data_IF_017027006465
#
_entry.id   IF_017027006465
#
_cell.length_a   1.000
_cell.length_b   1.000
_cell.length_c   1.000
_cell.angle_alpha   90.00
_cell.angle_beta   90.00
_cell.angle_gamma   90.00
#
_symmetry.space_group_name_H-M   'P 1'
#
loop_
_entity.id
_entity.type
_entity.pdbx_description
1 polymer ?
#
# COMPACT_ATOMS: atom_id res chain seq x y z
N UNK A 1 -2.23 -3.06 -21.35
CA UNK A 1 -0.89 -2.97 -20.72
C UNK A 1 -1.08 -1.94 -19.15
N UNK A 2 -0.21 -2.42 -17.80
CA UNK A 2 -0.82 -1.64 -17.04
C UNK A 2 0.73 -0.45 -17.00
N UNK A 3 0.76 0.44 -16.71
CA UNK A 3 1.64 1.44 -16.78
C UNK A 3 2.46 1.25 -15.37
N UNK A 4 3.82 1.16 -15.09
CA UNK A 4 4.23 0.92 -13.68
C UNK A 4 4.75 2.45 -13.41
N UNK A 5 4.62 3.91 -14.25
CA UNK A 5 4.52 5.13 -13.35
C UNK A 5 3.44 5.68 -13.19
N UNK A 6 2.31 5.52 -13.30
CA UNK A 6 0.96 5.88 -13.47
C UNK A 6 -0.19 5.25 -12.93
N UNK A 7 -1.07 5.50 -11.68
CA UNK A 7 -2.57 4.89 -11.42
C UNK A 7 -2.97 5.79 -10.80
N UNK A 8 -4.30 5.29 -10.42
CA UNK A 8 -5.48 5.99 -9.35
C UNK A 8 -5.40 5.53 -8.03
N UNK A 9 -5.57 6.32 -6.92
CA UNK A 9 -6.02 5.29 -5.76
C UNK A 9 -7.71 5.40 -5.71
N UNK A 10 -7.73 3.70 -5.42
CA UNK A 10 -9.31 3.80 -5.49
C UNK A 10 -9.87 3.45 -3.75
N UNK A 11 -8.77 3.52 -2.97
CA UNK A 11 -9.36 3.08 -1.49
C UNK A 11 -8.41 3.43 -0.95
N UNK A 12 -8.43 4.44 0.56
CA UNK A 12 -7.80 4.93 1.60
C UNK A 12 -8.56 4.00 2.88
N UNK A 13 -7.58 3.36 3.58
CA UNK A 13 -7.88 3.01 4.98
C UNK A 13 -6.97 3.27 5.77
N UNK A 14 -7.63 3.14 7.22
CA UNK A 14 -6.95 3.91 8.44
C UNK A 14 -7.12 3.02 9.54
N UNK A 15 -6.36 2.72 10.15
CA UNK A 15 -6.62 1.98 11.46
C UNK A 15 -6.72 3.14 12.88
N UNK A 16 -7.88 3.19 12.81
CA UNK A 16 -8.36 4.18 14.28
C UNK A 16 -7.82 3.43 15.68
N UNK A 17 -8.29 2.16 15.62
CA UNK A 17 -7.83 1.53 16.56
C UNK A 17 -7.51 -0.24 16.54
N UNK A 18 -6.86 -0.79 17.65
CA UNK A 18 -6.48 -2.14 17.22
C UNK A 18 -7.22 -3.16 16.87
N UNK A 19 -7.17 -3.53 15.53
CA UNK A 19 -7.91 -4.86 14.83
C UNK A 19 -9.58 -4.23 14.03
N UNK A 20 -9.06 -2.46 13.78
CA UNK A 20 -10.71 -2.33 12.90
C UNK A 20 -10.32 -1.03 12.42
N UNK A 21 -10.69 -1.26 10.81
CA UNK A 21 -10.08 -0.59 9.92
C UNK A 21 -10.89 0.04 9.04
N UNK A 22 -10.77 1.59 9.11
CA UNK A 22 -12.23 2.21 8.40
C UNK A 22 -12.03 2.70 7.07
N UNK A 23 -12.62 2.56 6.28
CA UNK A 23 -12.73 3.30 4.58
C UNK A 23 -13.01 4.62 4.84
N UNK A 24 -12.07 5.51 4.26
CA UNK A 24 -12.12 7.07 4.47
C UNK A 24 -11.89 7.36 2.88
N UNK A 25 -13.22 8.72 2.58
CA UNK A 25 -13.03 9.14 1.22
C UNK A 25 -11.46 10.37 0.59
N UNK A 26 -11.14 10.60 2.27
CA UNK A 26 -9.70 11.13 2.13
C UNK A 26 -8.57 11.51 3.09
N UNK A 27 -7.77 11.35 3.14
CA UNK A 27 -6.91 11.93 4.64
C UNK A 27 -5.71 12.44 4.32
N UNK A 28 -5.08 13.27 5.68
CA UNK A 28 -3.75 13.60 5.29
C UNK A 28 -3.02 12.51 5.64
N UNK A 29 -2.10 12.79 5.05
CA UNK A 29 -0.25 12.39 5.43
C UNK A 29 0.27 12.98 5.89
N UNK A 30 0.68 12.66 7.06
CA UNK A 30 1.76 13.32 7.93
C UNK A 30 3.14 12.71 7.36
N UNK A 31 3.72 14.14 7.23
CA UNK A 31 5.38 14.19 6.90
C UNK A 31 6.44 13.42 7.89
N UNK A 32 6.99 12.66 7.65
CA UNK A 32 7.52 11.17 8.89
C UNK A 32 7.30 10.33 9.35
N UNK A 33 5.62 10.46 9.28
CA UNK A 33 4.84 9.63 10.24
C UNK A 33 3.55 8.72 9.19
N UNK A 34 3.50 9.11 8.05
CA UNK A 34 1.86 8.30 7.68
C UNK A 34 0.74 8.88 8.16
N UNK A 35 -0.07 8.22 7.85
CA UNK A 35 -1.54 9.12 8.15
C UNK A 35 -1.64 9.43 9.10
N UNK A 36 -2.57 10.41 9.12
CA UNK A 36 -3.21 11.43 10.31
C UNK A 36 -4.65 10.17 11.03
N UNK A 37 -3.97 9.90 12.79
CA UNK A 37 -5.24 9.45 13.38
C UNK A 37 -5.01 7.40 13.08
N UNK A 38 -3.67 7.26 12.14
CA UNK A 38 -3.48 5.61 11.99
C UNK A 38 -2.46 5.61 13.21
N UNK A 39 -3.38 4.53 14.06
CA UNK A 39 -2.04 3.37 15.02
C UNK A 39 -1.52 3.14 14.12
N UNK A 40 -0.69 2.39 13.15
CA UNK A 40 0.23 1.89 12.31
C UNK A 40 1.00 3.39 12.11
N UNK A 41 1.26 3.94 11.94
CA UNK A 41 1.32 5.42 11.56
C UNK A 41 2.82 5.81 13.29
N UNK A 42 4.01 6.83 12.66
CA UNK A 42 4.72 6.95 13.70
C UNK A 42 5.87 6.99 12.45
N UNK A 43 7.52 7.69 13.65
CA UNK A 43 8.69 7.63 12.91
C UNK A 43 8.70 5.89 12.26
N UNK A 44 9.92 6.10 11.43
CA UNK A 44 10.27 4.95 10.33
C UNK A 44 10.11 5.03 9.29
N UNK A 45 10.45 3.68 8.48
CA UNK A 45 10.45 3.47 7.04
C UNK A 45 9.23 2.72 6.71
N UNK A 46 7.62 2.19 7.60
CA UNK A 46 7.14 1.57 7.30
C UNK A 46 5.57 2.71 7.84
N UNK A 47 5.49 3.74 7.34
CA UNK A 47 4.64 4.66 7.29
C UNK A 47 3.43 4.53 6.89
N UNK A 48 3.43 4.17 5.50
CA UNK A 48 2.35 3.51 4.90
C UNK A 48 2.74 2.55 4.03
N UNK A 49 1.43 1.94 3.78
CA UNK A 49 1.39 0.27 3.21
C UNK A 49 0.75 0.66 1.91
N UNK A 50 1.20 0.26 1.02
CA UNK A 50 0.28 0.20 -0.67
C UNK A 50 -0.23 -0.72 -1.09
N UNK A 51 -0.98 -1.11 -2.27
CA UNK A 51 -1.49 -2.64 -2.79
C UNK A 51 -2.13 -2.09 -3.69
N UNK A 52 -1.82 -3.00 -4.85
CA UNK A 52 -2.18 -2.93 -6.71
C UNK A 52 -3.27 -3.76 -6.35
N UNK A 53 -4.26 -3.21 -7.27
CA UNK A 53 -6.15 -3.91 -7.60
C UNK A 53 -5.51 -5.26 -8.49
N UNK A 54 -4.98 -5.23 -9.52
CA UNK A 54 -4.72 -5.76 -10.94
C UNK A 54 -3.91 -7.22 -9.77
N UNK A 55 -2.85 -7.03 -8.88
CA UNK A 55 -2.24 -8.08 -8.42
C UNK A 55 -2.90 -8.45 -7.03
N UNK A 56 -4.06 -7.78 -7.10
CA UNK A 56 -5.03 -8.55 -6.05
C UNK A 56 -6.26 -9.54 -7.07
N UNK A 57 -6.70 -9.14 -8.39
CA UNK A 57 -6.93 -9.91 -8.87
C UNK A 57 -6.76 -10.87 -9.17
N UNK A 58 -5.58 -11.24 -10.19
CA UNK A 58 -4.34 -11.72 -10.16
C UNK A 58 -4.61 -13.08 -9.25
N UNK A 59 -4.39 -12.84 -7.97
CA UNK A 59 -4.15 -13.92 -7.13
C UNK A 59 -5.72 -14.30 -6.54
N UNK A 60 -6.74 -13.70 -7.27
CA UNK A 60 -8.26 -14.02 -6.63
C UNK A 60 -8.16 -15.15 -7.92
N UNK A 61 -7.75 -14.92 -9.04
CA UNK A 61 -8.16 -15.13 -10.78
C UNK A 61 -7.18 -16.84 -10.76
N UNK A 62 -5.68 -16.72 -10.17
CA UNK A 62 -5.10 -18.03 -10.03
C UNK A 62 -5.45 -19.06 -8.85
N UNK A 63 -7.15 -18.64 -8.50
CA UNK A 63 -7.02 -19.28 -7.14
C UNK A 63 -6.44 -19.76 -6.13
N UNK A 64 -5.13 -18.85 -5.95
CA UNK A 64 -4.65 -18.60 -5.04
C UNK A 64 -5.52 -18.57 -3.51
N UNK A 65 -5.10 -19.50 -2.56
CA UNK A 65 -5.79 -19.14 -1.33
C UNK A 65 -5.26 -18.35 -1.08
N UNK A 66 -6.15 -16.54 -0.82
CA UNK A 66 -5.67 -15.25 -0.39
C UNK A 66 -6.60 -15.67 0.91
N UNK A 67 -5.28 -16.29 2.01
CA UNK A 67 -5.76 -16.34 3.57
C UNK A 67 -5.54 -15.17 3.97
N UNK A 68 -6.87 -14.23 4.80
CA UNK A 68 -7.19 -13.18 5.00
C UNK A 68 -7.07 -11.45 3.60
N UNK A 69 -8.91 -11.73 4.25
CA UNK A 69 -9.28 -10.84 3.25
C UNK A 69 -8.73 -9.28 3.19
N UNK A 70 -7.91 -9.24 2.29
CA UNK A 70 -7.24 -7.82 2.47
C UNK A 70 -5.70 -7.61 3.06
N UNK A 71 -4.66 -7.25 2.42
CA UNK A 71 -3.60 -6.79 3.12
C UNK A 71 -3.61 -6.12 4.37
N UNK A 72 -4.67 -5.49 5.07
CA UNK A 72 -4.68 -3.79 5.22
C UNK A 72 -4.15 -3.26 4.97
N UNK A 73 -3.68 -2.89 3.60
CA UNK A 73 -2.87 -1.88 3.17
C UNK A 73 -3.95 -0.52 3.53
N UNK A 74 -3.08 0.88 3.51
CA UNK A 74 -3.29 1.96 3.70
C UNK A 74 -3.92 2.88 2.49
N UNK A 75 -3.46 2.21 1.35
CA UNK A 75 -3.63 2.64 0.03
C UNK A 75 -3.75 2.00 -1.03
N UNK A 76 -5.04 1.52 -1.82
CA UNK A 76 -5.35 0.64 -2.86
C UNK A 76 -5.28 1.51 -4.19
N UNK A 77 -4.29 1.05 -4.83
CA UNK A 77 -4.21 1.62 -6.04
C UNK A 77 -4.76 0.88 -7.77
N UNK A 78 -4.54 1.52 -8.39
CA UNK A 78 -5.19 0.66 -9.70
C UNK A 78 -4.25 1.37 -10.72
N UNK A 79 -3.97 0.68 -12.10
CA UNK A 79 -3.28 0.86 -13.14
C UNK A 79 -1.64 1.19 -13.04
N UNK A 80 -1.34 1.10 -11.82
CA UNK A 80 0.11 1.05 -11.42
C UNK A 80 0.74 -0.19 -10.76
N UNK A 81 1.54 -1.17 -10.79
CA UNK A 81 1.93 -2.03 -9.90
C UNK A 81 3.47 -2.38 -9.25
N UNK A 82 2.80 -1.45 -7.82
CA UNK A 82 3.61 -0.88 -6.73
C UNK A 82 4.47 -1.78 -6.55
N UNK A 83 4.10 -3.70 -6.65
CA UNK A 83 5.04 -4.35 -6.02
C UNK A 83 6.19 -3.92 -6.50
N UNK A 84 6.53 -3.76 -8.23
CA UNK A 84 7.47 -3.89 -9.23
C UNK A 84 8.50 -2.47 -9.04
N UNK A 85 7.78 -1.69 -8.11
CA UNK A 85 8.43 -0.39 -7.88
C UNK A 85 9.59 -0.92 -6.98
N UNK A 86 10.54 -0.10 -6.85
CA UNK A 86 11.83 -0.32 -6.27
C UNK A 86 12.10 0.41 -5.11
N UNK A 87 12.62 -0.06 -4.46
CA UNK A 87 13.06 0.80 -3.02
C UNK A 87 13.51 1.61 -2.76
N UNK A 88 13.40 3.11 -2.56
CA UNK A 88 14.42 4.65 -3.36
C UNK A 88 13.51 5.04 -4.10
N UNK A 89 12.84 4.16 -4.57
CA UNK A 89 11.51 5.36 -6.01
C UNK A 89 10.49 6.51 -4.92
N UNK A 90 10.23 7.54 -5.82
CA UNK A 90 9.56 8.54 -5.38
C UNK A 90 8.11 8.75 -5.94
N UNK A 91 7.22 8.61 -4.89
CA UNK A 91 6.16 8.36 -5.90
C UNK A 91 5.24 10.15 -5.18
N UNK A 92 4.02 10.41 -6.04
CA UNK A 92 3.47 11.82 -6.02
C UNK A 92 1.85 11.22 -5.87
N UNK A 93 1.53 11.55 -4.36
CA UNK A 93 0.38 10.59 -4.47
C UNK A 93 -0.93 12.17 -4.08
N UNK A 94 -2.06 12.29 -4.78
CA UNK A 94 -2.46 13.41 -4.56
C UNK A 94 -1.41 14.97 -4.48
N UNK A 95 -1.60 15.63 -3.09
CA UNK A 95 -0.40 16.28 -2.66
C UNK A 95 0.31 15.83 -1.95
N UNK A 96 0.97 14.28 -1.70
CA UNK A 96 1.85 14.53 -1.09
C UNK A 96 3.03 13.89 -1.69
N UNK A 97 4.50 13.45 -1.17
CA UNK A 97 5.00 12.28 -1.86
C UNK A 97 5.62 11.24 -0.71
N UNK A 98 5.54 10.30 -1.10
CA UNK A 98 6.13 9.09 -0.85
C UNK A 98 7.01 8.45 -1.48
N UNK A 99 8.08 8.08 -0.57
CA UNK A 99 9.40 7.12 -1.24
C UNK A 99 9.36 5.45 -0.83
N UNK A 100 9.20 4.70 -1.80
CA UNK A 100 9.14 3.58 -1.36
C UNK A 100 10.46 2.76 -0.56
N UNK A 101 10.29 2.38 0.60
CA UNK A 101 11.36 1.80 1.76
C UNK A 101 11.28 0.32 1.43
N UNK A 102 10.47 -0.43 1.77
CA UNK A 102 10.11 -1.95 1.31
C UNK A 102 9.51 -2.13 0.49
N UNK A 103 9.97 -3.43 0.00
CA UNK A 103 9.11 -4.42 -0.86
C UNK A 103 8.71 -5.50 -0.50
N UNK A 104 7.65 -5.97 -0.61
CA UNK A 104 7.32 -7.38 0.32
C UNK A 104 6.64 -6.47 1.38
N UNK A 105 5.82 -7.56 2.37
CA UNK A 105 5.23 -7.43 3.36
C UNK A 105 4.97 -8.71 4.11
N UNK A 106 6.26 -8.74 5.39
CA UNK A 106 6.20 -10.15 6.06
C UNK A 106 4.81 -10.40 6.65
N UNK A 107 4.40 -11.55 6.70
CA UNK A 107 3.00 -11.72 7.41
C UNK A 107 3.54 -12.00 8.64
N UNK A 108 2.87 -11.30 9.66
CA UNK A 108 3.32 -11.40 11.31
C UNK A 108 2.76 -12.75 11.32
N UNK A 109 1.81 -13.14 11.33
CA UNK A 109 0.99 -14.68 11.76
C UNK A 109 0.47 -15.23 10.55
N UNK A 110 1.29 -16.58 10.24
CA UNK A 110 1.18 -16.91 8.58
C UNK A 110 0.00 -17.71 8.77
N UNK A 111 -0.99 -17.11 8.13
CA UNK A 111 -1.95 -17.62 7.67
C UNK A 111 -1.99 -19.38 7.60
N UNK A 112 -2.77 -20.25 7.67
CA UNK A 112 -3.09 -21.62 7.95
C UNK A 112 -2.91 -22.03 6.28
N UNK A 113 -3.24 -21.29 4.79
CA UNK A 113 -2.74 -21.83 3.94
C UNK A 113 -1.07 -21.64 3.55
N UNK A 114 -0.69 -20.43 4.36
CA UNK A 114 0.93 -20.38 4.13
C UNK A 114 1.75 -20.98 5.37
N UNK A 115 1.08 -21.75 6.05
CA UNK A 115 1.68 -23.34 6.73
C UNK A 115 2.00 -24.26 5.74
N UNK A 116 0.78 -24.32 5.31
CA UNK A 116 0.43 -25.77 4.46
C UNK A 116 1.35 -25.70 3.47
N UNK A 117 1.43 -24.76 2.58
CA UNK A 117 1.75 -24.47 1.27
C UNK A 117 3.04 -23.71 1.07
N UNK A 118 3.27 -22.96 2.13
CA UNK A 118 4.63 -21.74 1.82
C UNK A 118 4.55 -20.96 0.30
N UNK A 119 3.56 -20.66 -0.59
CA UNK A 119 3.59 -20.30 -1.39
C UNK A 119 2.89 -18.99 -1.67
N UNK A 120 2.20 -18.44 -0.78
CA UNK A 120 1.21 -17.22 -0.66
C UNK A 120 2.35 -15.87 -1.17
N UNK A 121 2.01 -16.05 -2.65
CA UNK A 121 2.64 -14.75 -3.09
C UNK A 121 1.72 -12.96 -2.85
N UNK A 122 0.77 -13.05 -1.79
CA UNK A 122 0.22 -11.89 -1.82
C UNK A 122 1.18 -10.94 -0.76
N UNK A 123 2.39 -11.35 0.25
CA UNK A 123 3.19 -10.96 0.87
C UNK A 123 4.36 -10.25 -0.14
N UNK A 124 4.39 -10.31 -1.21
CA UNK A 124 5.55 -9.72 -2.06
C UNK A 124 5.36 -9.08 -3.01
N UNK A 125 4.17 -8.55 -3.07
CA UNK A 125 3.17 -7.95 -3.81
C UNK A 125 2.82 -5.80 -3.43
N UNK A 126 2.67 -6.24 -1.89
CA UNK A 126 2.79 -4.94 -1.40
C UNK A 126 3.93 -4.20 -1.18
N UNK A 127 3.70 -3.37 -0.63
CA UNK A 127 5.09 -1.99 -0.75
C UNK A 127 4.81 -1.33 0.61
N UNK A 128 5.79 -0.68 1.73
CA UNK A 128 5.64 0.75 2.50
C UNK A 128 6.61 1.67 1.34
N UNK A 129 5.80 2.47 2.27
CA UNK A 129 6.52 3.85 1.67
C UNK A 129 6.83 4.60 2.90
N UNK A 130 7.55 5.88 3.15
CA UNK A 130 8.08 6.85 3.81
C UNK A 130 7.21 8.25 3.43
N UNK A 131 6.61 9.06 4.18
CA UNK A 131 6.19 10.58 3.58
C UNK A 131 7.10 11.62 3.75
N UNK A 132 7.80 11.64 2.80
CA UNK A 132 8.35 12.57 2.42
C UNK A 132 8.24 13.88 2.81
N UNK A 133 6.62 14.21 1.95
CA UNK A 133 5.91 15.44 2.22
C UNK A 133 4.65 15.34 2.35
N UNK A 134 4.42 15.96 3.36
CA UNK A 134 2.82 15.78 3.74
C UNK A 134 1.78 16.71 2.84
N UNK A 135 0.39 15.73 2.70
CA UNK A 135 -0.17 16.07 1.85
C UNK A 135 -1.65 15.39 2.19
N UNK A 136 -2.97 16.03 1.66
CA UNK A 136 -3.76 15.55 1.71
C UNK A 136 -4.04 14.97 0.30
N UNK A 137 -4.66 13.82 0.84
CA UNK A 137 -5.13 12.28 -0.29
C UNK A 137 -6.29 12.12 -0.40
N UNK A 138 -7.28 11.68 -1.65
CA UNK A 138 -8.51 11.11 -1.58
C UNK A 138 -8.29 10.04 -2.77
N UNK A 139 -9.66 9.20 -2.32
CA UNK A 139 -9.75 8.76 -3.12
C UNK A 139 -10.45 9.28 -4.86
N UNK A 140 -9.78 8.26 -5.79
CA UNK A 140 -9.57 9.01 -7.30
C UNK A 140 -8.59 10.35 -7.83
N UNK A 141 -7.20 10.61 -6.72
CA UNK A 141 -6.84 10.71 -6.86
C UNK A 141 -5.46 10.02 -7.46
N UNK A 142 -4.77 10.69 -8.39
CA UNK A 142 -3.71 10.01 -9.25
C UNK A 142 -2.36 9.73 -8.09
N UNK A 143 -2.08 8.94 -8.42
CA UNK A 143 -0.69 8.01 -7.68
C UNK A 143 0.78 7.93 -9.38
N UNK A 144 1.86 8.74 -8.93
CA UNK A 144 2.69 8.45 -10.27
C UNK A 144 3.91 8.18 -9.77
N UNK A 145 4.72 7.62 -10.26
CA UNK A 145 6.79 7.59 -10.12
C UNK A 145 6.92 8.77 -10.63
N UNK A 146 7.96 9.62 -9.65
CA UNK A 146 8.54 10.73 -10.18
C UNK A 146 10.34 10.64 -10.26
N UNK A 147 10.61 11.15 -10.85
CA UNK A 147 12.38 11.50 -10.95
C UNK A 147 12.32 12.13 -9.85
N UNK A 148 13.36 12.11 -8.81
CA UNK A 148 13.77 12.15 -7.92
C UNK A 148 13.69 14.20 -7.40
N UNK A 149 12.93 14.22 -5.87
CA UNK A 149 12.97 15.59 -5.87
C UNK A 149 14.39 15.91 -5.43
#
# INVERSE_FOLDING_TARGET
>A
MVDNSKGEIIAIRVSVRKGMKENIASGYLRENHGFEGDIHGGPGERQVSLFTKESFDELKASGDKIGCAGFGENITVSGIRVGEIKPGTDMKAGNAVLKVTESGKICQKPCKFYKEEAKCRLPSLGIFAAVIKGGEIKTGDKIEVIDGV
#
